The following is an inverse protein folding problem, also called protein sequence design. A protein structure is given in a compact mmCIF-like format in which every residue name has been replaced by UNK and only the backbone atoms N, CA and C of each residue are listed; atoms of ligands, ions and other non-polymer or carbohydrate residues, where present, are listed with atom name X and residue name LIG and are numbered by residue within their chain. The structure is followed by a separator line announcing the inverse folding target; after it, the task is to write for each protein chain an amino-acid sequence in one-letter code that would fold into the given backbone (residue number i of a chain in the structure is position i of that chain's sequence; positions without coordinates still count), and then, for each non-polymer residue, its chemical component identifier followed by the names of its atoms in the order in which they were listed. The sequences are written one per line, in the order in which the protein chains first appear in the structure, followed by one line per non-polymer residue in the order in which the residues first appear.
data_IF_181142069438
#
_entry.id   IF_181142069438
#
_cell.length_a   1.000
_cell.length_b   1.000
_cell.length_c   1.000
_cell.angle_alpha   90.00
_cell.angle_beta   90.00
_cell.angle_gamma   90.00
#
_symmetry.space_group_name_H-M   'P 1'
#
loop_
_entity.id
_entity.type
_entity.pdbx_description
1 polymer ?
#
# COMPACT_ATOMS: atom_id res chain seq x y z
N UNK A 1 12.15 -9.22 -3.90
CA UNK A 1 10.72 -9.23 -4.11
C UNK A 1 10.27 -7.83 -4.65
N UNK A 2 9.33 -7.86 -4.94
CA UNK A 2 8.58 -6.76 -5.45
C UNK A 2 6.71 -6.42 -4.87
N UNK A 3 6.92 -5.01 -4.69
CA UNK A 3 5.37 -4.93 -4.35
C UNK A 3 4.69 -3.55 -5.33
N UNK A 4 3.70 -4.28 -5.44
CA UNK A 4 3.12 -3.15 -6.46
C UNK A 4 1.95 -2.57 -5.37
N UNK A 5 1.99 -1.10 -5.00
CA UNK A 5 1.53 -0.34 -4.38
C UNK A 5 0.47 0.63 -5.63
N UNK A 6 -1.01 0.60 -5.37
CA UNK A 6 -1.59 1.37 -5.82
C UNK A 6 -2.01 2.70 -4.83
N UNK A 7 -1.74 3.70 -5.75
CA UNK A 7 -2.23 5.10 -5.00
C UNK A 7 -3.12 5.85 -5.88
N UNK A 8 -4.38 6.51 -4.57
CA UNK A 8 -5.02 7.51 -5.64
C UNK A 8 -5.20 8.88 -4.42
N UNK A 9 -5.73 9.47 -4.79
CA UNK A 9 -5.61 11.12 -4.21
C UNK A 9 -7.34 11.13 -2.73
N UNK A 10 -7.86 10.06 -3.36
CA UNK A 10 -9.49 10.44 -2.86
C UNK A 10 -9.37 9.14 -1.56
N UNK A 11 -10.43 9.45 -0.45
CA UNK A 11 -10.20 8.67 0.56
C UNK A 11 -11.59 7.06 -0.47
N UNK A 12 -11.01 5.74 0.24
CA UNK A 12 -11.37 4.61 -0.27
C UNK A 12 -12.73 4.28 0.66
N UNK A 13 -14.08 4.27 0.39
CA UNK A 13 -14.75 3.40 1.31
C UNK A 13 -14.26 1.66 1.63
N UNK A 14 -14.91 1.07 2.44
CA UNK A 14 -14.43 -0.77 2.59
C UNK A 14 -15.02 -1.01 1.13
N UNK A 15 -16.31 -1.15 0.97
CA UNK A 15 -16.80 -1.33 -0.48
C UNK A 15 -15.87 -0.93 -1.71
N UNK A 16 -15.29 -0.05 -1.74
CA UNK A 16 -14.12 0.40 -3.09
C UNK A 16 -13.12 0.01 -2.84
N UNK A 17 -12.53 -0.19 -1.79
CA UNK A 17 -11.14 -1.10 -1.09
C UNK A 17 -11.64 -2.44 -2.32
N UNK A 18 -12.56 -3.10 -1.12
CA UNK A 18 -12.67 -4.67 -1.55
C UNK A 18 -12.62 -4.80 -3.16
N UNK A 19 -13.40 -4.22 -3.76
CA UNK A 19 -13.71 -3.82 -5.31
C UNK A 19 -12.59 -4.00 -5.95
N UNK A 20 -10.95 -3.20 -5.53
CA UNK A 20 -9.95 -2.39 -5.93
C UNK A 20 -8.98 -4.02 -5.79
N UNK A 21 -9.54 -4.33 -4.70
CA UNK A 21 -8.52 -6.09 -4.26
C UNK A 21 -9.17 -7.17 -5.24
N UNK A 22 -10.04 -7.00 -5.55
CA UNK A 22 -10.87 -7.90 -6.41
C UNK A 22 -10.32 -7.78 -8.04
N UNK A 23 -10.46 -6.78 -8.31
CA UNK A 23 -9.43 -6.13 -9.91
C UNK A 23 -8.16 -6.31 -9.33
N UNK A 24 -7.74 -6.08 -8.84
CA UNK A 24 -5.81 -5.77 -8.57
C UNK A 24 -5.70 -8.16 -8.92
N UNK A 25 -6.49 -8.66 -8.03
CA UNK A 25 -6.43 -10.19 -8.36
C UNK A 25 -6.84 -10.82 -9.72
N UNK A 26 -7.89 -9.75 -10.07
CA UNK A 26 -7.71 -10.62 -12.04
C UNK A 26 -7.10 -10.32 -12.35
N UNK A 27 -6.48 -8.60 -12.62
CA UNK A 27 -5.17 -7.88 -12.99
C UNK A 27 -3.80 -9.11 -12.87
N UNK A 28 -3.89 -9.56 -11.85
CA UNK A 28 -2.68 -10.35 -11.66
C UNK A 28 -2.38 -12.13 -12.34
N UNK A 29 -3.89 -12.37 -12.85
CA UNK A 29 -3.79 -13.87 -13.79
C UNK A 29 -3.58 -12.92 -15.26
N UNK A 30 -4.60 -11.84 -15.65
CA UNK A 30 -4.33 -11.59 -16.56
C UNK A 30 -3.25 -10.80 -17.16
N UNK A 31 -2.43 -10.59 -15.98
CA UNK A 31 -1.50 -9.55 -16.58
C UNK A 31 -1.94 -7.82 -17.11
N UNK A 32 -3.11 -7.32 -17.22
CA UNK A 32 -3.71 -6.67 -17.19
C UNK A 32 -4.37 -5.86 -16.39
N UNK A 33 -4.19 -4.04 -15.62
CA UNK A 33 -4.75 -3.46 -14.83
C UNK A 33 -5.21 -1.98 -15.53
N UNK A 34 -6.46 -1.23 -15.47
CA UNK A 34 -6.54 -0.34 -15.89
C UNK A 34 -6.71 0.38 -14.93
N UNK A 35 -6.33 1.80 -15.33
CA UNK A 35 -6.21 3.28 -13.65
C UNK A 35 -6.88 4.10 -14.62
N UNK A 36 -7.93 4.33 -13.48
CA UNK A 36 -9.34 5.24 -13.96
C UNK A 36 -7.96 7.18 -13.09
N UNK A 37 -8.38 8.29 -13.93
CA UNK A 37 -7.70 9.14 -13.26
C UNK A 37 -8.03 9.42 -12.03
N UNK A 38 -6.79 10.22 -11.14
CA UNK A 38 -6.60 9.92 -10.10
C UNK A 38 -6.07 8.65 -9.05
N UNK A 39 -6.01 7.74 -9.99
CA UNK A 39 -4.80 6.22 -9.47
C UNK A 39 -3.93 6.10 -10.31
N UNK A 40 -2.43 5.85 -9.09
CA UNK A 40 -1.04 5.59 -9.96
C UNK A 40 -1.28 4.53 -9.87
N UNK A 41 0.36 3.69 -10.14
CA UNK A 41 0.77 2.32 -9.70
C UNK A 41 1.98 3.10 -9.40
N UNK A 42 3.31 2.28 -8.46
CA UNK A 42 4.64 2.47 -8.08
C UNK A 42 4.77 1.06 -7.91
N UNK A 43 6.50 0.46 -8.00
CA UNK A 43 6.56 -0.74 -7.53
C UNK A 43 7.78 -0.32 -6.85
N UNK A 44 7.84 -0.67 -5.84
CA UNK A 44 8.55 -0.68 -4.47
C UNK A 44 9.74 -2.25 -4.62
N UNK A 45 11.06 -2.26 -5.13
CA UNK A 45 11.81 -3.13 -4.99
C UNK A 45 12.52 -3.41 -3.66
N UNK A 46 11.81 -4.92 -2.79
CA UNK A 46 12.43 -5.10 -1.75
C UNK A 46 13.86 -6.04 -1.80
N UNK A 47 14.80 -5.02 -1.98
CA UNK A 47 15.79 -6.24 -2.33
C UNK A 47 15.79 -6.83 -0.71
N UNK A 48 16.31 -7.75 -0.51
CA UNK A 48 16.76 -8.37 0.71
C UNK A 48 17.45 -7.93 2.06
N UNK A 49 16.35 -7.06 2.70
CA UNK A 49 16.94 -6.83 3.88
C UNK A 49 18.88 -6.24 4.16
N UNK A 50 18.75 -5.03 3.92
CA UNK A 50 19.73 -3.95 4.55
C UNK A 50 18.70 -4.59 6.16
N UNK A 51 19.34 -5.19 6.88
CA UNK A 51 18.70 -5.29 8.22
C UNK A 51 17.97 -3.98 8.93
N UNK A 52 17.15 -4.22 9.56
CA UNK A 52 16.60 -3.10 10.56
C UNK A 52 17.95 -2.85 11.53
N UNK A 53 18.82 -2.60 11.26
CA UNK A 53 20.10 -1.66 12.59
C UNK A 53 19.45 -0.62 12.62
N UNK A 54 18.60 -0.37 13.32
CA UNK A 54 18.32 0.62 13.20
C UNK A 54 17.05 0.88 14.68
N UNK A 55 16.02 0.18 14.33
CA UNK A 55 14.68 0.33 14.96
C UNK A 55 14.17 -0.57 15.93
N UNK A 56 14.95 -0.11 17.23
CA UNK A 56 15.06 -1.26 18.34
C UNK A 56 13.42 -1.93 18.68
N UNK A 57 12.80 -3.09 18.67
CA UNK A 57 12.19 -4.00 18.50
C UNK A 57 11.18 -4.23 19.67
N UNK A 58 11.29 -3.10 20.70
CA UNK A 58 10.30 -2.61 21.68
C UNK A 58 9.51 -0.82 21.41
N UNK A 59 10.20 -0.09 20.29
CA UNK A 59 9.13 0.82 19.87
C UNK A 59 7.50 0.52 19.29
N UNK A 60 6.53 0.35 19.95
CA UNK A 60 5.13 0.39 19.31
C UNK A 60 5.22 1.49 18.52
N UNK A 61 4.82 1.57 16.77
CA UNK A 61 4.07 2.36 16.44
C UNK A 61 3.26 2.71 16.86
N UNK A 62 2.91 3.65 17.59
CA UNK A 62 1.24 4.70 17.34
C UNK A 62 1.21 5.31 16.85
N UNK A 63 0.84 5.41 15.77
CA UNK A 63 0.03 6.34 14.77
C UNK A 63 -1.03 6.91 15.74
N UNK A 64 -1.22 7.69 16.64
CA UNK A 64 -2.38 8.27 16.98
C UNK A 64 -1.90 10.38 17.32
N UNK A 65 -2.59 11.13 16.57
CA UNK A 65 -2.84 12.75 16.65
C UNK A 65 -3.66 12.54 18.38
N UNK A 66 -2.49 12.74 19.27
CA UNK A 66 -3.19 13.06 20.42
C UNK A 66 -2.34 15.06 20.35
N UNK A 67 -3.33 16.05 20.25
CA UNK A 67 -2.99 17.59 20.28
C UNK A 67 -3.20 17.12 22.03
N UNK A 68 -1.49 17.86 22.09
CA UNK A 68 -1.99 18.83 23.43
C UNK A 68 -3.09 18.73 24.24
N UNK A 69 -3.24 18.53 25.55
CA UNK A 69 -3.09 19.52 26.90
C UNK A 69 -2.77 18.73 28.19
#
# INVERSE_FOLDING_TARGET
MKILVLKTDCQLDQGAKDALREAARKAAQTGIMILDGGMSLEVIEIDKLSPLDGLNPGVPIYDETVETL
#
